data_IF_774052869904
#
_entry.id   IF_774052869904
#
_cell.length_a   1.000
_cell.length_b   1.000
_cell.length_c   1.000
_cell.angle_alpha   90.00
_cell.angle_beta   90.00
_cell.angle_gamma   90.00
#
_symmetry.space_group_name_H-M   'P 1'
#
loop_
_entity.id
_entity.type
_entity.pdbx_description
1 polymer ?
#
# COMPACT_ATOMS: atom_id res chain seq x y z
N UNK A 1 -55.53 58.89 -34.86
CA UNK A 1 -55.75 59.58 -33.46
C UNK A 1 -55.10 58.40 -32.62
N UNK A 2 -53.97 58.95 -31.66
CA UNK A 2 -53.28 58.87 -30.57
C UNK A 2 -54.18 58.08 -29.35
N UNK A 3 -53.03 57.41 -28.34
CA UNK A 3 -52.37 57.88 -27.73
C UNK A 3 -51.54 57.06 -26.99
N UNK A 4 -50.23 57.39 -26.73
CA UNK A 4 -48.85 56.48 -25.68
C UNK A 4 -49.39 56.38 -24.74
N UNK A 5 -48.97 55.38 -23.73
CA UNK A 5 -47.56 55.86 -22.14
C UNK A 5 -48.55 54.38 -21.83
N UNK A 6 -47.13 53.32 -21.51
CA UNK A 6 -46.57 53.68 -20.52
C UNK A 6 -46.46 53.31 -18.88
N UNK A 7 -46.57 52.19 -17.90
CA UNK A 7 -46.61 51.80 -17.15
C UNK A 7 -45.38 50.79 -16.49
N UNK A 8 -43.96 50.84 -16.61
CA UNK A 8 -42.90 49.75 -16.23
C UNK A 8 -43.79 49.48 -14.27
N UNK A 9 -43.61 47.96 -14.04
CA UNK A 9 -43.46 47.26 -13.17
C UNK A 9 -42.40 46.06 -12.95
N UNK A 10 -41.27 46.67 -12.37
CA UNK A 10 -40.21 45.78 -12.37
C UNK A 10 -40.21 44.50 -11.02
N UNK A 11 -40.69 42.99 -11.51
CA UNK A 11 -40.79 42.04 -10.71
C UNK A 11 -39.21 41.38 -10.81
N UNK A 12 -38.25 41.81 -9.66
CA UNK A 12 -37.30 41.40 -9.21
C UNK A 12 -37.73 40.23 -8.13
N UNK A 13 -37.14 38.87 -8.49
CA UNK A 13 -37.88 37.90 -8.04
C UNK A 13 -37.56 36.09 -7.98
N UNK A 14 -36.19 36.55 -7.83
CA UNK A 14 -35.32 35.00 -7.49
C UNK A 14 -35.51 33.92 -8.35
N UNK A 15 -34.30 33.61 -9.31
CA UNK A 15 -33.69 32.99 -10.12
C UNK A 15 -32.94 31.79 -9.10
N UNK A 16 -33.71 30.75 -8.65
CA UNK A 16 -33.27 29.52 -8.08
C UNK A 16 -32.17 29.04 -8.60
N UNK A 17 -31.11 29.32 -8.56
CA UNK A 17 -29.80 28.40 -8.45
C UNK A 17 -29.72 27.39 -7.87
N UNK A 18 -30.07 25.73 -8.69
CA UNK A 18 -30.01 24.99 -8.52
C UNK A 18 -28.79 24.85 -8.22
N UNK A 19 -27.75 24.47 -7.54
CA UNK A 19 -26.84 23.84 -7.05
C UNK A 19 -27.16 22.35 -7.74
N UNK A 20 -26.01 22.02 -8.70
CA UNK A 20 -25.88 21.31 -9.56
C UNK A 20 -25.03 20.29 -8.63
N UNK A 21 -25.79 19.40 -7.50
CA UNK A 21 -24.74 18.53 -6.84
C UNK A 21 -23.72 17.66 -7.42
N UNK A 22 -22.16 17.96 -7.60
CA UNK A 22 -21.20 16.96 -8.26
C UNK A 22 -22.11 15.41 -7.50
N UNK A 23 -22.99 14.80 -8.58
CA UNK A 23 -23.10 13.54 -8.23
C UNK A 23 -22.29 12.79 -9.08
N UNK A 24 -21.05 11.59 -8.82
CA UNK A 24 -20.58 11.15 -9.95
C UNK A 24 -21.72 10.04 -10.57
N UNK A 25 -21.80 10.26 -11.95
CA UNK A 25 -22.96 9.50 -12.76
C UNK A 25 -22.29 8.03 -12.58
N UNK A 26 -23.30 7.11 -12.14
CA UNK A 26 -22.96 5.66 -12.22
C UNK A 26 -22.93 5.26 -13.39
N UNK A 27 -21.70 5.16 -14.05
CA UNK A 27 -21.74 4.23 -15.28
C UNK A 27 -22.90 2.47 -14.48
N UNK A 28 -23.62 2.39 -15.33
CA UNK A 28 -24.29 1.21 -14.73
C UNK A 28 -23.67 0.23 -15.46
N UNK A 29 -22.68 -0.80 -14.24
CA UNK A 29 -22.12 -1.66 -14.78
C UNK A 29 -22.01 -2.89 -13.58
N UNK A 30 -22.56 -3.53 -14.67
CA UNK A 30 -22.69 -4.70 -14.08
C UNK A 30 -21.62 -4.90 -12.66
N UNK A 31 -22.06 -5.43 -11.37
CA UNK A 31 -21.06 -5.83 -10.13
C UNK A 31 -20.47 -6.75 -10.50
N UNK A 32 -19.21 -6.31 -10.45
CA UNK A 32 -18.13 -7.84 -10.69
C UNK A 32 -17.40 -8.17 -9.46
N UNK A 33 -16.48 -9.30 -9.15
CA UNK A 33 -15.70 -9.96 -8.36
C UNK A 33 -14.61 -9.65 -8.42
N UNK A 34 -13.99 -9.16 -7.34
CA UNK A 34 -12.41 -9.29 -7.36
C UNK A 34 -11.67 -9.75 -6.20
N UNK A 35 -10.85 -10.75 -6.26
CA UNK A 35 -10.81 -11.67 -5.11
C UNK A 35 -9.28 -11.16 -5.50
N UNK A 36 -8.60 -12.00 -3.77
CA UNK A 36 -6.96 -11.63 -2.84
C UNK A 36 -6.79 -12.58 -2.37
N UNK A 37 -5.59 -13.29 -2.38
CA UNK A 37 -5.20 -13.98 -1.37
C UNK A 37 -4.81 -13.39 -0.10
N UNK A 38 -4.81 -13.81 0.49
CA UNK A 38 -3.72 -13.25 2.16
C UNK A 38 -2.90 -13.42 1.66
N UNK A 39 -1.88 -14.72 0.99
CA UNK A 39 -0.52 -14.17 0.18
C UNK A 39 -0.09 -13.14 -0.09
N UNK A 40 -1.23 -12.93 -0.97
CA UNK A 40 -0.90 -11.68 -2.38
C UNK A 40 -0.65 -10.12 -1.38
N UNK A 41 -1.31 -10.45 0.03
CA UNK A 41 -1.64 -9.09 0.61
C UNK A 41 -0.76 -8.59 1.51
N UNK A 42 -0.48 -9.58 1.99
CA UNK A 42 0.96 -9.83 3.63
C UNK A 42 1.18 -10.57 3.24
N UNK A 43 1.95 -11.24 2.07
CA UNK A 43 2.75 -12.04 1.71
C UNK A 43 3.11 -13.81 1.65
N UNK A 44 3.84 -14.95 2.10
CA UNK A 44 3.32 -16.16 1.64
C UNK A 44 3.13 -17.09 3.20
N UNK A 45 3.45 -16.27 4.33
CA UNK A 45 3.73 -16.74 5.84
C UNK A 45 1.97 -16.60 6.09
N UNK A 46 1.71 -17.75 6.99
CA UNK A 46 0.50 -17.70 7.56
C UNK A 46 0.36 -16.73 8.50
N UNK A 47 -0.55 -15.92 9.51
CA UNK A 47 -0.69 -15.08 10.16
C UNK A 47 -1.00 -15.90 11.81
N UNK A 48 0.25 -15.83 12.52
CA UNK A 48 -0.47 -16.36 13.77
C UNK A 48 -0.65 -15.05 14.88
N UNK A 49 -1.95 -15.87 15.44
CA UNK A 49 -1.82 -14.77 16.64
C UNK A 49 -2.24 -15.60 17.93
N UNK A 50 -1.45 -14.96 19.03
CA UNK A 50 -1.09 -15.58 20.48
C UNK A 50 -2.08 -14.84 21.76
N UNK A 51 -2.12 -15.07 22.62
CA UNK A 51 -2.84 -15.09 23.61
C UNK A 51 -4.46 -14.56 23.54
N UNK A 52 -5.03 -14.37 24.59
CA UNK A 52 -5.91 -13.28 24.57
C UNK A 52 -6.02 -12.35 25.05
N UNK A 53 -6.66 -11.85 23.80
CA UNK A 53 -6.56 -10.15 23.40
C UNK A 53 -5.37 -9.57 21.99
N UNK A 54 -4.92 -11.46 21.62
CA UNK A 54 -3.70 -10.54 20.68
C UNK A 54 -4.57 -10.34 18.97
N UNK A 55 -4.14 -9.53 18.19
CA UNK A 55 -4.38 -8.95 17.35
C UNK A 55 -3.81 -9.02 16.18
N UNK A 56 -4.42 -9.57 14.99
CA UNK A 56 -3.67 -8.99 13.57
C UNK A 56 -4.44 -7.99 12.64
N UNK A 57 -3.23 -7.77 11.61
CA UNK A 57 -4.18 -6.60 10.51
C UNK A 57 -3.84 -6.98 8.95
N UNK A 58 -5.03 -7.00 8.69
CA UNK A 58 -4.72 -7.07 7.22
C UNK A 58 -5.26 -5.36 6.47
N UNK A 59 -3.96 -4.74 5.98
CA UNK A 59 -4.54 -3.84 5.02
C UNK A 59 -4.53 -3.98 3.25
N UNK A 60 -5.95 -3.53 2.63
CA UNK A 60 -5.73 -3.36 1.45
C UNK A 60 -6.47 -1.53 1.03
N UNK A 61 -5.98 -1.45 0.08
CA UNK A 61 -6.74 -0.57 -0.80
C UNK A 61 -7.31 -0.44 -1.95
N UNK A 62 -8.72 0.30 -2.11
CA UNK A 62 -9.72 0.47 -3.55
C UNK A 62 -9.34 1.47 -4.82
N UNK A 63 -9.06 0.76 -5.67
CA UNK A 63 -8.90 1.55 -6.67
C UNK A 63 -9.81 2.76 -6.69
N UNK A 64 -9.68 3.79 -7.23
CA UNK A 64 -10.01 5.15 -7.76
C UNK A 64 -11.46 5.10 -8.07
N UNK A 65 -11.32 4.02 -9.67
CA UNK A 65 -11.78 4.03 -10.40
C UNK A 65 -13.20 2.93 -10.35
N UNK A 66 -13.28 2.69 -8.72
CA UNK A 66 -14.14 1.36 -8.58
C UNK A 66 -14.97 1.85 -7.16
N UNK A 67 -15.99 1.77 -6.72
CA UNK A 67 -16.55 1.60 -5.46
C UNK A 67 -16.98 0.03 -5.18
N UNK A 68 -16.67 -0.06 -4.13
CA UNK A 68 -16.70 -1.68 -3.55
C UNK A 68 -18.15 -1.86 -2.44
N UNK A 69 -19.02 -2.49 -2.96
CA UNK A 69 -20.66 -2.75 -2.78
C UNK A 69 -20.89 -3.53 -1.59
N UNK A 70 -19.86 -4.30 -1.53
CA UNK A 70 -19.74 -5.41 -0.59
C UNK A 70 -18.24 -6.70 -0.76
N UNK A 71 -18.72 -7.91 0.20
CA UNK A 71 -17.96 -8.50 -0.22
C UNK A 71 -17.33 -9.48 0.74
N UNK A 72 -17.03 -10.62 0.50
CA UNK A 72 -16.61 -11.99 1.49
C UNK A 72 -15.45 -12.16 2.21
N UNK A 73 -15.04 -12.68 3.14
CA UNK A 73 -14.17 -13.26 3.63
C UNK A 73 -13.95 -15.00 3.79
N UNK A 74 -13.24 -15.49 3.25
CA UNK A 74 -13.01 -17.05 3.23
C UNK A 74 -11.94 -17.28 4.19
N UNK A 75 -11.78 -17.68 5.34
CA UNK A 75 -10.76 -17.62 6.17
C UNK A 75 -10.90 -19.34 6.26
N UNK A 76 -9.09 -19.56 5.71
CA UNK A 76 -9.14 -21.17 6.28
C UNK A 76 -7.77 -20.67 7.46
N UNK A 77 -8.33 -21.27 8.53
CA UNK A 77 -7.51 -21.15 10.26
C UNK A 77 -7.51 -22.11 11.00
N UNK A 78 -6.48 -22.38 11.58
CA UNK A 78 -6.02 -23.63 12.78
C UNK A 78 -6.64 -23.00 13.99
N UNK A 79 -7.07 -23.14 14.88
CA UNK A 79 -7.35 -22.75 16.81
C UNK A 79 -6.90 -24.06 17.31
N UNK A 80 -6.09 -23.39 18.17
CA UNK A 80 -5.64 -24.03 19.39
C UNK A 80 -6.44 -25.10 19.71
N UNK A 81 -5.86 -26.60 19.80
CA UNK A 81 -6.56 -27.69 20.49
C UNK A 81 -7.28 -27.28 22.18
N UNK A 82 -6.34 -26.49 22.59
CA UNK A 82 -6.14 -25.99 24.14
C UNK A 82 -7.53 -25.45 24.28
N UNK A 83 -8.31 -24.64 23.13
CA UNK A 83 -9.02 -23.46 23.33
C UNK A 83 -10.66 -23.91 23.66
N UNK A 84 -11.40 -23.74 24.81
CA UNK A 84 -12.74 -24.09 24.74
C UNK A 84 -13.47 -23.51 24.25
N UNK A 85 -14.62 -24.13 23.21
CA UNK A 85 -14.97 -23.91 22.58
C UNK A 85 -16.45 -22.56 22.57
N UNK A 86 -16.81 -23.11 24.04
CA UNK A 86 -18.11 -21.93 24.44
C UNK A 86 -17.82 -21.08 25.00
N UNK A 87 -16.69 -20.36 25.30
CA UNK A 87 -15.84 -19.36 25.44
C UNK A 87 -14.63 -18.70 25.04
N UNK A 88 -14.66 -19.35 24.27
CA UNK A 88 -13.53 -18.44 22.93
C UNK A 88 -14.00 -18.23 21.54
N UNK A 89 -13.67 -17.33 21.00
CA UNK A 89 -13.90 -16.81 19.85
C UNK A 89 -12.96 -15.93 18.93
N UNK A 90 -12.93 -15.89 17.56
CA UNK A 90 -12.08 -14.58 17.02
C UNK A 90 -12.97 -13.65 16.91
N UNK A 91 -13.47 -12.44 17.00
CA UNK A 91 -13.77 -11.16 16.52
C UNK A 91 -12.89 -10.83 15.14
N UNK A 92 -13.74 -10.34 13.99
CA UNK A 92 -13.74 -9.98 12.48
C UNK A 92 -13.77 -8.56 12.80
N UNK A 93 -13.63 -7.62 12.56
CA UNK A 93 -14.11 -6.23 12.31
C UNK A 93 -13.29 -5.36 10.66
N UNK A 94 -13.88 -4.84 10.01
CA UNK A 94 -13.56 -4.09 9.13
C UNK A 94 -14.05 -2.24 9.31
N UNK A 95 -12.76 -1.78 9.45
CA UNK A 95 -12.54 -0.37 9.33
C UNK A 95 -13.37 0.19 10.88
N UNK A 96 -12.79 -0.96 12.02
CA UNK A 96 -13.39 -0.73 13.73
C UNK A 96 -14.76 -1.21 13.53
N UNK A 97 -15.10 -1.61 12.77
CA UNK A 97 -16.67 -2.06 12.37
C UNK A 97 -16.90 -3.39 12.71
N UNK A 98 -17.58 -4.36 13.96
CA UNK A 98 -17.63 -5.77 13.89
C UNK A 98 -18.47 -6.69 13.04
N UNK A 99 -17.88 -7.43 11.53
CA UNK A 99 -17.95 -7.99 10.93
C UNK A 99 -18.73 -8.90 11.20
N UNK A 100 -18.07 -9.37 12.19
CA UNK A 100 -18.98 -11.22 12.92
C UNK A 100 -17.64 -11.77 14.26
N UNK A 101 -18.23 -12.78 14.59
CA UNK A 101 -17.72 -13.31 16.01
C UNK A 101 -17.57 -15.00 15.56
N UNK A 102 -16.24 -15.46 15.12
CA UNK A 102 -16.01 -16.69 14.93
C UNK A 102 -16.06 -17.74 15.67
N UNK A 103 -16.90 -18.82 16.47
CA UNK A 103 -16.78 -19.72 17.02
C UNK A 103 -15.69 -20.75 16.88
N UNK A 104 -15.13 -21.40 17.46
CA UNK A 104 -14.11 -22.37 17.12
C UNK A 104 -14.76 -23.52 17.44
N UNK A 105 -15.87 -24.53 16.70
CA UNK A 105 -16.77 -25.52 17.14
C UNK A 105 -15.43 -26.62 16.71
N UNK A 106 -16.36 -27.54 17.71
CA UNK A 106 -14.95 -28.98 17.37
C UNK A 106 -15.45 -29.55 16.40
N UNK A 107 -14.15 -29.86 15.52
CA UNK A 107 -14.04 -30.31 14.68
C UNK A 107 -13.03 -31.52 14.26
N UNK A 108 -13.43 -32.98 13.96
CA UNK A 108 -12.35 -33.53 13.64
C UNK A 108 -11.01 -32.85 12.86
N UNK A 109 -11.59 -32.39 12.20
CA UNK A 109 -10.12 -31.29 11.10
C UNK A 109 -9.58 -30.33 11.80
N UNK A 110 -7.93 -30.46 11.64
CA UNK A 110 -7.43 -29.37 12.44
C UNK A 110 -7.55 -28.15 11.98
N UNK A 111 -7.83 -27.84 10.99
CA UNK A 111 -7.85 -26.94 9.50
C UNK A 111 -9.51 -26.41 9.42
N UNK A 112 -10.01 -25.84 9.92
CA UNK A 112 -11.35 -25.22 9.78
C UNK A 112 -11.23 -23.92 8.54
N UNK A 113 -12.64 -23.86 8.12
CA UNK A 113 -13.19 -22.86 6.88
C UNK A 113 -14.56 -21.57 7.57
N UNK A 114 -14.09 -20.95 7.60
CA UNK A 114 -15.68 -19.73 8.02
C UNK A 114 -15.55 -18.99 6.44
N UNK A 115 -17.23 -18.48 6.00
CA UNK A 115 -17.46 -17.25 5.34
C UNK A 115 -17.86 -16.21 6.40
N UNK A 116 -17.19 -15.13 6.22
CA UNK A 116 -17.82 -13.96 6.86
C UNK A 116 -18.40 -13.13 5.48
N UNK A 117 -19.46 -12.41 6.04
CA UNK A 117 -19.59 -11.60 4.78
C UNK A 117 -19.30 -9.88 5.25
N UNK A 118 -18.81 -9.35 4.34
CA UNK A 118 -18.51 -7.82 4.71
C UNK A 118 -19.20 -6.81 3.95
N UNK A 119 -19.88 -6.24 5.34
CA UNK A 119 -20.93 -5.27 4.67
C UNK A 119 -20.39 -3.48 4.06
N UNK A 120 -20.88 -3.56 2.85
CA UNK A 120 -20.42 -2.44 1.90
C UNK A 120 -20.30 -0.71 2.27
N UNK A 121 -21.25 -0.57 3.42
CA UNK A 121 -20.93 0.50 4.11
C UNK A 121 -19.67 0.95 4.89
N UNK A 122 -18.94 0.09 5.20
CA UNK A 122 -17.68 0.19 6.26
C UNK A 122 -16.94 0.56 5.38
N UNK A 123 -16.33 0.08 3.89
CA UNK A 123 -15.54 0.57 3.22
C UNK A 123 -15.11 1.71 2.73
N UNK A 124 -13.68 2.21 2.97
CA UNK A 124 -13.21 2.89 2.55
C UNK A 124 -11.95 3.12 1.28
N UNK A 125 -11.34 4.29 1.21
CA UNK A 125 -10.40 4.36 0.25
C UNK A 125 -9.12 3.27 0.95
N UNK A 126 -9.07 3.72 1.89
CA UNK A 126 -7.86 2.66 2.66
C UNK A 126 -9.01 1.29 3.38
N UNK A 127 -8.75 0.06 3.45
CA UNK A 127 -9.02 -1.11 4.72
C UNK A 127 -8.61 -1.37 5.06
N UNK A 128 -9.10 -1.76 6.30
CA UNK A 128 -7.71 -2.91 7.47
C UNK A 128 -9.10 -3.35 7.52
N UNK A 129 -8.78 -4.86 7.73
CA UNK A 129 -9.37 -5.80 8.68
C UNK A 129 -8.98 -6.28 9.56
N UNK A 130 -9.36 -6.10 11.25
CA UNK A 130 -8.68 -6.55 12.64
C UNK A 130 -8.84 -8.10 13.00
N UNK A 131 -8.68 -8.68 13.00
CA UNK A 131 -8.30 -9.94 13.57
C UNK A 131 -8.21 -10.20 15.01
N UNK A 132 -9.36 -10.16 15.88
CA UNK A 132 -8.92 -10.54 17.62
C UNK A 132 -9.83 -11.67 18.13
N UNK A 133 -8.13 -12.21 18.72
CA UNK A 133 -8.28 -13.79 19.30
C UNK A 133 -8.76 -12.94 20.89
N UNK A 134 -10.02 -14.13 21.16
CA UNK A 134 -10.56 -14.02 22.81
C UNK A 134 -10.56 -15.67 23.11
N UNK A 135 -9.36 -15.63 23.95
CA UNK A 135 -9.30 -17.26 24.12
C UNK A 135 -8.92 -17.44 25.47
N UNK A 136 -9.82 -18.51 25.90
CA UNK A 136 -10.07 -18.90 27.24
C UNK A 136 -9.70 -20.73 26.90
N UNK A 137 -8.85 -21.49 27.82
CA UNK A 137 -8.44 -22.89 28.74
C UNK A 137 -9.55 -23.23 29.34
N UNK A 138 -9.62 -22.49 30.58
CA UNK A 138 -10.46 -22.83 31.31
C UNK A 138 -11.61 -21.86 31.69
N UNK A 139 -12.98 -21.94 32.39
CA UNK A 139 -13.74 -21.52 32.96
C UNK A 139 -13.54 -20.32 33.89
N UNK A 140 -12.97 -20.69 34.99
CA UNK A 140 -12.43 -20.16 36.08
C UNK A 140 -11.79 -19.01 36.27
N UNK A 141 -10.18 -19.51 36.03
CA UNK A 141 -9.10 -18.46 35.57
C UNK A 141 -8.09 -19.50 34.56
N UNK A 142 -7.84 -18.38 33.84
CA UNK A 142 -7.04 -18.58 32.39
C UNK A 142 -5.84 -17.65 32.44
N UNK A 143 -4.85 -17.55 32.55
CA UNK A 143 -3.68 -17.19 31.77
C UNK A 143 -3.60 -16.21 30.32
N UNK A 144 -4.05 -14.99 30.25
CA UNK A 144 -4.08 -14.69 28.71
C UNK A 144 -3.34 -14.58 27.66
N UNK A 145 -1.86 -14.59 28.41
CA UNK A 145 -0.69 -15.15 27.83
C UNK A 145 0.18 -16.58 27.45
N UNK A 146 -0.68 -17.30 28.06
CA UNK A 146 -0.85 -18.79 27.98
C UNK A 146 0.01 -19.56 26.23
N UNK A 147 0.85 -19.71 26.47
CA UNK A 147 1.30 -20.25 25.00
C UNK A 147 0.36 -21.30 24.22
N UNK A 148 -0.44 -21.97 24.98
CA UNK A 148 -1.67 -22.75 24.38
C UNK A 148 -2.69 -21.89 23.87
N UNK A 149 -2.71 -20.61 23.77
CA UNK A 149 -3.66 -19.36 23.66
C UNK A 149 -3.17 -19.46 21.89
N UNK A 150 -3.57 -20.22 20.60
CA UNK A 150 -3.06 -19.44 19.63
C UNK A 150 -4.24 -19.48 18.74
N UNK A 151 -4.30 -18.46 17.60
CA UNK A 151 -4.40 -19.12 16.31
C UNK A 151 -4.10 -18.59 15.04
N UNK A 152 -4.22 -19.88 14.16
CA UNK A 152 -3.33 -19.53 12.66
C UNK A 152 -4.13 -19.17 11.34
N UNK A 153 -3.91 -18.01 10.94
CA UNK A 153 -4.63 -18.09 9.73
C UNK A 153 -3.80 -18.53 8.41
N UNK A 154 -4.13 -19.33 7.59
CA UNK A 154 -3.43 -19.75 6.52
C UNK A 154 -3.75 -18.91 5.49
N UNK A 155 -2.17 -18.61 4.82
CA UNK A 155 -1.89 -17.54 3.26
C UNK A 155 -2.83 -18.20 1.97
N UNK A 156 -3.73 -19.19 2.16
CA UNK A 156 -4.69 -19.46 0.85
C UNK A 156 -6.54 -18.99 1.29
N UNK A 157 -6.51 -18.53 2.36
CA UNK A 157 -7.33 -17.46 3.27
C UNK A 157 -7.70 -16.40 2.17
N UNK A 158 -8.86 -16.15 1.90
CA UNK A 158 -8.99 -15.38 0.58
C UNK A 158 -10.60 -14.05 0.84
N UNK A 159 -10.13 -12.97 0.50
CA UNK A 159 -10.81 -12.01 0.65
C UNK A 159 -11.54 -11.70 -0.78
N UNK A 160 -12.99 -11.64 -1.40
CA UNK A 160 -13.52 -11.28 -2.81
C UNK A 160 -14.38 -9.85 -2.51
N UNK A 161 -14.29 -9.07 -3.23
CA UNK A 161 -14.92 -7.77 -3.36
C UNK A 161 -16.02 -7.60 -4.41
N UNK A 162 -17.28 -7.36 -3.94
CA UNK A 162 -17.85 -6.79 -4.93
C UNK A 162 -18.00 -5.37 -5.73
N UNK A 163 -17.44 -5.25 -6.68
CA UNK A 163 -16.54 -3.57 -7.30
C UNK A 163 -17.65 -3.55 -8.21
N UNK A 164 -18.12 -2.16 -8.33
CA UNK A 164 -18.85 -1.41 -9.64
C UNK A 164 -17.93 -0.57 -10.04
N UNK A 165 -17.36 -0.49 -11.43
CA UNK A 165 -16.74 0.45 -12.14
C UNK A 165 -17.61 1.97 -12.15
N UNK A 166 -16.70 2.71 -11.97
CA UNK A 166 -17.92 4.30 -11.79
C UNK A 166 -16.56 5.18 -12.57
N UNK A 167 -17.47 6.27 -12.98
CA UNK A 167 -16.74 7.12 -13.84
C UNK A 167 -15.60 8.20 -13.45
N UNK A 168 -14.85 8.14 -13.69
CA UNK A 168 -13.47 9.44 -13.29
C UNK A 168 -13.51 10.11 -13.80
N UNK A 169 -13.29 11.55 -13.56
CA UNK A 169 -13.19 12.60 -14.11
C UNK A 169 -11.95 12.82 -15.01
N UNK A 170 -11.99 13.54 -16.22
CA UNK A 170 -10.58 13.27 -16.97
C UNK A 170 -10.05 14.51 -16.51
N UNK A 171 -9.19 14.23 -15.77
CA UNK A 171 -8.14 14.76 -14.82
C UNK A 171 -6.85 14.43 -14.65
N UNK A 172 -5.51 15.03 -15.15
CA UNK A 172 -4.35 14.95 -15.52
C UNK A 172 -3.84 15.14 -13.98
N UNK A 173 -4.37 15.67 -12.79
CA UNK A 173 -3.74 15.40 -11.46
C UNK A 173 -4.08 14.55 -10.87
N UNK A 174 -4.66 13.30 -11.04
CA UNK A 174 -5.10 12.04 -10.82
C UNK A 174 -3.96 11.01 -11.26
N UNK A 175 -3.47 11.58 -12.18
CA UNK A 175 -1.88 10.60 -13.13
C UNK A 175 -1.48 10.33 -11.54
N UNK A 176 -0.75 8.73 -11.64
CA UNK A 176 -0.74 8.26 -12.27
C UNK A 176 -2.09 7.07 -12.93
N UNK A 177 -3.03 7.31 -11.53
CA UNK A 177 -4.42 6.52 -11.78
C UNK A 177 -5.62 7.41 -13.13
N UNK A 178 -6.32 6.33 -13.43
CA UNK A 178 -6.56 5.13 -13.39
C UNK A 178 -5.86 3.76 -13.76
N UNK A 179 -4.68 3.85 -14.96
CA UNK A 179 -3.88 3.24 -15.35
C UNK A 179 -3.13 2.64 -14.79
N UNK A 180 -2.33 3.40 -13.55
CA UNK A 180 -1.94 2.37 -12.22
C UNK A 180 -2.48 3.17 -11.34
N UNK A 181 -2.82 2.43 -10.38
CA UNK A 181 -3.10 2.78 -8.82
C UNK A 181 -2.51 2.03 -8.18
N UNK A 182 -2.08 2.52 -7.26
CA UNK A 182 -1.19 2.18 -5.92
C UNK A 182 -1.84 1.06 -5.10
N UNK A 183 -3.26 1.16 -4.87
CA UNK A 183 -3.98 0.23 -4.27
C UNK A 183 -4.70 -0.44 -4.59
N UNK A 184 -4.42 -0.82 -6.05
CA UNK A 184 -4.71 -2.39 -6.41
C UNK A 184 -3.10 -2.87 -5.80
N UNK A 185 -3.59 -4.26 -5.37
CA UNK A 185 -2.43 -5.15 -5.47
C UNK A 185 -2.24 -6.43 -6.07
N UNK A 186 -2.97 -6.05 -7.17
CA UNK A 186 -2.77 -7.29 -9.13
C UNK A 186 -1.38 -6.72 -9.26
N UNK A 187 -1.65 -7.68 -10.08
CA UNK A 187 -0.04 -7.46 -11.17
C UNK A 187 -0.89 -6.29 -12.39
N UNK A 188 0.08 -5.19 -13.25
CA UNK A 188 -0.13 -4.33 -13.35
C UNK A 188 -0.33 -4.46 -15.12
N UNK A 189 -1.36 -4.16 -15.93
CA UNK A 189 -0.89 -4.67 -17.14
C UNK A 189 -1.79 -3.25 -17.77
N UNK A 190 -1.36 -2.33 -18.21
CA UNK A 190 -1.41 -0.93 -18.72
C UNK A 190 -1.32 -0.97 -20.62
N UNK A 191 -2.72 -1.66 -21.77
CA UNK A 191 -2.67 -1.78 -22.42
C UNK A 191 -2.01 -0.34 -23.01
N UNK A 192 -1.13 -0.22 -24.23
CA UNK A 192 -0.52 0.64 -25.03
C UNK A 192 -0.86 0.87 -26.19
N UNK A 193 -1.80 1.40 -27.55
CA UNK A 193 -2.62 1.64 -28.37
C UNK A 193 -1.77 2.55 -29.48
N UNK A 194 -0.62 1.92 -30.28
CA UNK A 194 0.16 2.60 -31.13
C UNK A 194 0.42 1.96 -32.85
N UNK A 195 0.32 2.75 -33.54
CA UNK A 195 0.40 2.52 -34.87
C UNK A 195 1.69 1.32 -35.42
N UNK A 196 1.33 0.45 -36.30
CA UNK A 196 2.39 -0.77 -36.68
C UNK A 196 3.28 -0.30 -37.71
N UNK A 197 3.53 1.39 -38.26
CA UNK A 197 4.70 1.72 -38.83
C UNK A 197 5.32 3.00 -37.42
N UNK A 198 5.28 2.83 -36.77
CA UNK A 198 5.55 3.65 -35.45
C UNK A 198 6.71 4.14 -34.99
N UNK A 199 8.22 3.45 -35.88
CA UNK A 199 8.99 4.01 -36.27
C UNK A 199 10.18 4.10 -34.99
N UNK A 200 11.33 3.87 -34.51
CA UNK A 200 12.27 3.85 -33.32
C UNK A 200 12.31 5.22 -32.94
N UNK A 201 12.46 5.97 -32.86
CA UNK A 201 12.06 7.65 -32.03
C UNK A 201 11.00 7.18 -31.51
N UNK A 202 9.60 7.00 -32.09
CA UNK A 202 8.24 7.18 -31.44
C UNK A 202 8.07 6.10 -30.81
N UNK A 203 9.09 4.98 -30.60
CA UNK A 203 9.20 3.84 -29.77
C UNK A 203 9.75 3.80 -28.92
N UNK A 204 10.83 4.40 -29.40
CA UNK A 204 11.44 5.11 -27.43
C UNK A 204 11.03 5.74 -26.90
N UNK A 205 9.84 7.27 -27.41
CA UNK A 205 8.95 7.63 -26.64
C UNK A 205 7.85 7.24 -26.10
N UNK A 206 7.41 6.02 -26.54
CA UNK A 206 6.83 4.73 -25.70
C UNK A 206 7.21 4.00 -24.57
N UNK A 207 8.33 4.05 -24.84
CA UNK A 207 9.47 3.36 -23.33
C UNK A 207 9.63 4.15 -22.75
N UNK A 208 9.89 5.74 -22.85
CA UNK A 208 10.04 6.55 -22.37
C UNK A 208 8.78 6.91 -21.09
N UNK A 209 6.79 6.77 -21.49
CA UNK A 209 6.21 6.50 -20.89
C UNK A 209 5.77 5.48 -20.38
N UNK A 210 6.53 4.24 -20.57
CA UNK A 210 6.51 3.01 -20.47
C UNK A 210 7.41 2.90 -18.70
N UNK A 211 8.19 3.75 -18.62
CA UNK A 211 9.52 3.23 -17.71
C UNK A 211 8.92 4.42 -16.33
N UNK A 212 7.93 5.31 -16.77
CA UNK A 212 7.39 6.38 -15.86
C UNK A 212 5.77 5.43 -14.99
N UNK A 213 5.53 4.37 -15.68
CA UNK A 213 4.22 3.74 -14.72
C UNK A 213 4.95 2.73 -14.11
N UNK A 214 6.22 1.64 -14.85
CA UNK A 214 6.87 1.15 -14.56
C UNK A 214 7.92 1.64 -13.12
N UNK A 215 8.20 2.38 -12.69
CA UNK A 215 8.83 3.47 -11.66
C UNK A 215 7.81 3.32 -10.47
N UNK A 216 6.00 3.18 -11.00
CA UNK A 216 5.67 3.29 -9.71
C UNK A 216 5.01 2.19 -9.24
N UNK A 217 5.39 0.66 -9.57
CA UNK A 217 4.47 -0.49 -9.22
C UNK A 217 5.84 -1.40 -8.52
N UNK A 218 7.10 -0.87 -7.73
CA UNK A 218 7.52 -1.20 -6.91
C UNK A 218 8.35 -2.42 -7.28
N UNK A 219 7.12 -3.33 -6.32
CA UNK A 219 7.78 -4.71 -6.17
C UNK A 219 6.35 -5.91 -7.14
N UNK A 220 5.86 -5.18 -7.87
CA UNK A 220 5.08 -6.18 -8.69
C UNK A 220 5.27 -6.26 -10.34
N UNK A 221 4.66 -6.92 -10.72
CA UNK A 221 4.80 -6.79 -12.56
C UNK A 221 4.39 -6.13 -12.92
N UNK A 222 5.21 -5.30 -13.70
CA UNK A 222 3.83 -4.55 -15.14
C UNK A 222 4.39 -5.15 -16.46
N UNK A 223 3.26 -5.59 -17.14
CA UNK A 223 3.18 -5.37 -18.68
C UNK A 223 2.16 -4.48 -19.19
N UNK A 224 3.16 -3.99 -20.62
CA UNK A 224 2.42 -2.99 -21.59
C UNK A 224 2.45 -3.61 -23.05
N UNK A 225 1.11 -4.25 -22.89
CA UNK A 225 0.37 -5.36 -23.93
C UNK A 225 0.09 -4.19 -25.50
N UNK A 226 0.82 -4.48 -26.29
CA UNK A 226 0.39 -3.65 -28.13
C UNK A 226 -0.52 -3.59 -28.59
N UNK A 227 -0.72 -3.12 -28.73
CA UNK A 227 -2.44 -2.60 -29.74
C UNK A 227 -2.09 -1.64 -30.93
N UNK A 228 -2.15 -2.29 -32.42
CA UNK A 228 -1.97 -1.79 -33.29
C UNK A 228 -3.12 -1.85 -33.95
N UNK A 229 -4.24 -2.87 -34.49
CA UNK A 229 -5.21 -2.51 -35.03
C UNK A 229 -6.47 -2.93 -33.76
N UNK A 230 -6.24 -3.13 -33.12
CA UNK A 230 -7.58 -3.84 -31.77
C UNK A 230 -7.63 -2.26 -30.58
N UNK A 231 -8.77 -2.21 -30.47
CA UNK A 231 -9.34 -1.38 -29.33
C UNK A 231 -9.30 -1.81 -27.94
N UNK A 232 -8.20 -1.87 -26.80
CA UNK A 232 -8.59 -2.41 -25.67
C UNK A 232 -9.83 -2.18 -24.54
N UNK A 233 -10.26 -3.02 -24.52
CA UNK A 233 -11.45 -2.71 -23.44
C UNK A 233 -11.50 -2.53 -22.29
N UNK A 234 -9.69 -1.42 -22.14
CA UNK A 234 -9.44 -1.27 -20.46
C UNK A 234 -8.96 0.13 -20.63
N UNK A 235 -8.41 0.80 -19.69
CA UNK A 235 -7.44 1.79 -19.49
C UNK A 235 -6.30 1.48 -20.39
N UNK A 236 -5.78 2.75 -21.10
CA UNK A 236 -5.27 2.81 -22.08
C UNK A 236 -4.08 4.02 -22.17
N UNK A 237 -2.87 3.69 -22.65
CA UNK A 237 -2.04 4.79 -23.25
C UNK A 237 -2.02 5.04 -24.86
N UNK A 238 -2.40 5.99 -25.35
CA UNK A 238 -2.46 6.34 -26.67
C UNK A 238 -1.30 6.73 -27.15
N UNK A 239 -0.23 6.50 -27.81
CA UNK A 239 0.50 7.39 -28.48
C UNK A 239 0.47 7.74 -30.18
N UNK A 240 0.47 8.87 -30.27
CA UNK A 240 0.33 8.57 -32.15
C UNK A 240 1.39 10.43 -32.18
N UNK A 241 0.99 10.46 -33.70
CA UNK A 241 1.77 11.93 -34.13
C UNK A 241 0.67 12.65 -35.54
N UNK A 242 0.52 13.38 -35.83
CA UNK A 242 -0.42 13.92 -37.10
C UNK A 242 -0.63 12.86 -38.11
N UNK A 243 0.78 12.38 -38.69
CA UNK A 243 1.00 11.54 -39.82
C UNK A 243 0.58 10.14 -39.76
N UNK A 244 0.86 9.43 -38.24
CA UNK A 244 0.52 8.49 -38.03
C UNK A 244 -0.17 8.45 -36.25
N UNK A 245 -1.91 8.37 -36.59
CA UNK A 245 -2.72 7.77 -36.15
C UNK A 245 -3.58 6.80 -35.69
N UNK A 246 -3.18 6.22 -34.55
CA UNK A 246 -4.33 4.97 -34.84
C UNK A 246 -5.66 5.21 -34.81
N UNK A 247 -6.84 4.40 -35.36
CA UNK A 247 -8.06 4.46 -35.57
C UNK A 247 -8.94 4.72 -34.24
N UNK A 248 -8.87 4.72 -33.12
CA UNK A 248 -9.37 5.23 -31.94
C UNK A 248 -9.48 6.49 -31.76
N UNK A 249 -8.65 7.57 -32.49
CA UNK A 249 -8.12 8.75 -32.01
C UNK A 249 -8.08 9.45 -34.04
N UNK A 250 -8.30 8.63 -34.79
CA UNK A 250 -8.65 9.30 -36.23
C UNK A 250 -8.68 10.46 -35.90
N UNK A 251 -10.20 10.79 -35.68
CA UNK A 251 -11.09 12.04 -35.86
C UNK A 251 -10.51 12.99 -34.79
N UNK A 252 -9.58 13.04 -34.21
CA UNK A 252 -8.78 13.83 -33.87
C UNK A 252 -8.56 15.30 -34.43
N UNK A 253 -8.68 16.59 -33.88
CA UNK A 253 -8.34 18.21 -34.65
C UNK A 253 -6.73 17.22 -35.04
N UNK A 254 -5.67 18.36 -35.61
CA UNK A 254 -4.64 18.61 -35.73
C UNK A 254 -4.04 19.14 -34.85
N UNK A 255 -2.82 18.29 -33.86
CA UNK A 255 -2.09 18.86 -32.94
C UNK A 255 -1.01 19.55 -33.33
N UNK A 256 -1.17 20.43 -33.01
CA UNK A 256 0.17 21.62 -32.88
C UNK A 256 1.00 22.02 -31.97
N UNK A 257 1.36 21.45 -30.95
CA UNK A 257 1.16 21.36 -29.55
C UNK A 257 2.05 20.31 -28.94
N UNK A 258 3.15 19.59 -28.40
CA UNK A 258 3.67 18.49 -27.56
C UNK A 258 2.22 18.69 -26.31
N UNK A 259 1.40 17.47 -26.41
CA UNK A 259 0.08 17.37 -25.62
C UNK A 259 -0.04 15.85 -24.39
N UNK A 260 -0.54 16.04 -23.41
CA UNK A 260 -1.24 14.98 -23.06
C UNK A 260 -2.46 15.17 -22.71
N UNK A 261 -2.98 14.16 -23.28
CA UNK A 261 -4.55 14.47 -22.69
C UNK A 261 -5.31 13.11 -22.01
N UNK A 262 -6.44 13.67 -20.95
CA UNK A 262 -6.84 12.54 -20.23
C UNK A 262 -8.20 12.29 -21.06
N UNK A 263 -9.17 11.13 -22.11
CA UNK A 263 -10.28 11.34 -22.48
C UNK A 263 -10.93 10.05 -22.15
N UNK A 264 -12.23 10.18 -21.94
CA UNK A 264 -13.15 9.25 -21.99
C UNK A 264 -13.01 8.07 -23.20
N UNK A 265 -12.80 6.86 -22.56
CA UNK A 265 -12.86 5.65 -23.67
C UNK A 265 -13.82 5.08 -24.89
N UNK A 266 -14.30 5.45 -26.00
CA UNK A 266 -15.28 5.75 -26.54
C UNK A 266 -16.20 4.64 -27.02
N UNK A 267 -15.10 3.59 -26.25
CA UNK A 267 -16.32 2.17 -26.99
C UNK A 267 -16.22 1.19 -25.31
N UNK A 268 -15.89 1.78 -24.69
CA UNK A 268 -15.40 0.97 -23.42
C UNK A 268 -16.01 2.11 -22.16
N UNK A 269 -17.24 1.56 -21.58
CA UNK A 269 -18.16 2.34 -20.48
C UNK A 269 -17.26 2.58 -19.22
N UNK A 270 -16.91 3.75 -18.23
CA UNK A 270 -15.86 3.94 -16.97
C UNK A 270 -14.53 3.83 -17.58
N UNK A 271 -14.13 3.97 -18.76
CA UNK A 271 -12.65 3.31 -19.10
C UNK A 271 -12.54 4.89 -19.91
N UNK A 272 -10.66 5.36 -19.48
CA UNK A 272 -9.89 6.64 -19.59
C UNK A 272 -8.88 6.09 -21.06
N UNK A 273 -8.32 6.99 -21.53
CA UNK A 273 -7.66 6.93 -22.57
C UNK A 273 -6.72 7.83 -22.28
N UNK A 274 -5.20 7.93 -22.24
CA UNK A 274 -3.75 9.20 -21.85
C UNK A 274 -3.40 8.90 -23.09
N UNK A 275 -3.65 10.07 -23.67
CA UNK A 275 -2.89 10.72 -25.24
C UNK A 275 -1.90 11.19 -24.78
N UNK A 276 -0.91 10.70 -25.25
CA UNK A 276 0.53 11.26 -25.83
C UNK A 276 0.84 11.62 -27.44
N UNK A 277 0.35 13.19 -27.27
CA UNK A 277 0.13 13.12 -28.68
C UNK A 277 1.40 14.57 -29.09
N UNK A 278 2.07 14.37 -30.46
CA UNK A 278 2.90 15.54 -31.02
C UNK A 278 2.75 15.59 -32.63
N UNK A 279 2.89 16.66 -32.98
CA UNK A 279 2.77 17.32 -34.40
C UNK A 279 3.52 15.60 -35.23
N UNK A 280 4.81 15.80 -34.69
CA UNK A 280 5.78 14.96 -35.13
C UNK A 280 6.16 14.12 -34.02
N UNK A 281 7.65 13.52 -34.36
CA UNK A 281 8.65 12.74 -33.32
C UNK A 281 9.38 12.92 -32.51
N UNK A 282 9.67 14.49 -32.90
CA UNK A 282 10.43 15.50 -31.67
C UNK A 282 9.56 15.92 -30.92
N UNK A 283 7.80 16.46 -31.05
CA UNK A 283 7.02 17.01 -30.43
C UNK A 283 6.39 15.60 -29.39
N UNK A 284 6.53 14.38 -30.13
CA UNK A 284 5.68 12.94 -29.30
C UNK A 284 6.79 12.64 -28.19
N UNK A 285 7.90 13.02 -28.55
CA UNK A 285 9.58 13.26 -27.29
C UNK A 285 8.83 14.07 -26.39
N UNK A 286 8.79 14.93 -26.74
CA UNK A 286 8.75 16.33 -25.79
C UNK A 286 7.55 15.94 -24.65
N UNK A 287 6.42 15.84 -25.47
CA UNK A 287 5.35 15.14 -25.12
C UNK A 287 5.42 13.59 -23.52
N UNK A 288 6.07 13.15 -24.00
CA UNK A 288 6.61 12.01 -23.44
C UNK A 288 7.11 11.94 -22.09
N UNK A 289 8.51 12.57 -22.55
CA UNK A 289 9.70 13.13 -20.78
C UNK A 289 8.55 14.26 -20.25
N UNK A 290 7.34 14.76 -21.01
CA UNK A 290 6.85 15.88 -20.11
C UNK A 290 6.24 14.92 -19.19
N UNK A 291 5.32 14.13 -19.46
CA UNK A 291 4.87 13.12 -18.44
C UNK A 291 5.32 12.78 -17.69
N UNK A 292 6.82 12.57 -17.57
CA UNK A 292 7.95 11.52 -16.51
C UNK A 292 8.35 12.26 -15.80
N UNK A 293 8.74 13.99 -16.40
CA UNK A 293 8.96 15.07 -15.15
C UNK A 293 8.03 16.15 -14.73
N UNK A 294 6.94 15.68 -15.36
CA UNK A 294 5.76 16.89 -14.63
C UNK A 294 4.34 16.50 -14.65
N UNK A 295 4.20 14.89 -14.38
CA UNK A 295 3.10 14.40 -13.94
C UNK A 295 2.17 15.22 -12.95
N UNK A 296 3.15 15.46 -11.66
CA UNK A 296 2.29 16.13 -10.51
C UNK A 296 2.05 17.86 -10.79
N UNK A 297 2.68 18.10 -11.71
CA UNK A 297 2.18 19.76 -12.12
C UNK A 297 1.08 19.79 -13.31
N UNK A 298 0.15 18.80 -13.49
CA UNK A 298 -0.61 18.56 -14.88
C UNK A 298 -1.65 18.68 -14.11
N UNK A 299 -2.83 19.94 -14.59
CA UNK A 299 -4.16 19.43 -13.73
C UNK A 299 -5.10 20.00 -15.14
N UNK A 300 -6.51 19.81 -15.15
CA UNK A 300 -7.35 19.30 -16.26
C UNK A 300 -7.60 18.65 -17.23
N UNK A 301 -8.41 18.57 -18.34
CA UNK A 301 -8.27 17.24 -18.92
C UNK A 301 -6.54 17.14 -20.28
N UNK A 302 -6.28 18.47 -20.63
CA UNK A 302 -5.50 19.06 -21.47
C UNK A 302 -4.40 19.68 -20.36
N UNK A 303 -3.01 18.81 -21.36
CA UNK A 303 -1.65 19.75 -20.74
C UNK A 303 -0.69 19.54 -21.67
N UNK A 304 -0.36 21.23 -22.04
CA UNK A 304 0.81 21.17 -23.25
C UNK A 304 1.94 21.40 -22.38
N UNK A 305 2.67 21.02 -23.29
CA UNK A 305 4.35 20.67 -22.89
C UNK A 305 4.70 21.39 -23.84
N UNK A 306 5.34 22.80 -22.97
CA UNK A 306 6.03 23.68 -23.59
C UNK A 306 7.51 22.99 -23.27
N UNK A 307 8.49 23.25 -22.45
CA UNK A 307 9.35 22.69 -22.37
C UNK A 307 9.87 21.51 -21.29
N UNK A 308 10.85 20.62 -20.97
CA UNK A 308 10.85 19.91 -20.08
C UNK A 308 12.45 20.65 -19.37
N UNK A 309 12.06 20.60 -18.53
CA UNK A 309 13.60 21.44 -17.55
C UNK A 309 14.64 20.07 -17.77
N UNK A 310 15.85 20.38 -17.65
CA UNK A 310 16.79 19.94 -18.21
C UNK A 310 17.20 18.82 -16.70
N UNK A 311 16.36 17.66 -16.20
CA UNK A 311 16.49 16.92 -15.41
C UNK A 311 18.13 16.90 -14.80
N UNK A 312 18.45 17.09 -13.97
CA UNK A 312 19.73 16.52 -13.51
C UNK A 312 20.27 15.87 -14.04
N UNK A 313 21.54 15.21 -14.14
CA UNK A 313 22.18 14.41 -14.65
C UNK A 313 22.16 13.11 -13.14
N UNK A 314 21.86 11.86 -12.95
CA UNK A 314 21.88 10.92 -12.29
C UNK A 314 22.86 11.04 -11.72
N UNK A 315 23.06 10.83 -10.20
CA UNK A 315 24.16 10.43 -9.32
C UNK A 315 24.36 9.24 -8.59
N UNK A 316 25.31 8.63 -8.34
CA UNK A 316 25.52 7.58 -7.99
C UNK A 316 24.87 7.24 -6.59
N UNK A 317 24.10 6.35 -6.23
CA UNK A 317 23.16 5.58 -5.61
C UNK A 317 21.90 6.51 -5.04
N UNK A 318 21.59 7.21 -6.44
CA UNK A 318 20.31 8.17 -6.04
C UNK A 318 19.41 8.01 -6.90
N UNK A 319 18.85 6.09 -6.63
CA UNK A 319 18.03 5.21 -7.13
C UNK A 319 16.38 5.38 -6.53
N UNK A 320 15.56 5.59 -6.38
CA UNK A 320 14.43 6.27 -5.61
C UNK A 320 13.83 4.96 -4.76
N UNK A 321 14.32 3.76 -4.97
CA UNK A 321 13.99 2.97 -4.08
C UNK A 321 14.75 2.16 -2.65
N UNK A 322 16.03 2.83 -3.09
CA UNK A 322 17.34 2.64 -2.41
C UNK A 322 17.13 3.89 -1.13
N UNK A 323 17.35 2.83 -0.46
CA UNK A 323 18.08 3.66 1.23
C UNK A 323 18.85 4.92 0.76
N UNK A 324 18.00 6.26 0.50
CA UNK A 324 19.53 7.24 0.53
C UNK A 324 20.76 7.26 1.67
N UNK A 325 22.10 6.94 1.21
CA UNK A 325 23.39 6.89 1.74
C UNK A 325 23.48 8.25 2.17
N UNK A 326 23.18 9.49 1.50
CA UNK A 326 24.03 11.02 1.98
C UNK A 326 22.94 11.55 3.10
N UNK A 327 22.12 11.10 3.45
CA UNK A 327 21.01 11.52 4.80
C UNK A 327 20.71 10.26 5.38
N UNK A 328 20.71 10.85 6.76
CA UNK A 328 18.94 10.54 7.49
C UNK A 328 17.52 10.03 6.88
N UNK A 329 17.38 8.85 7.31
CA UNK A 329 15.93 8.48 6.58
C UNK A 329 15.39 8.30 8.12
N UNK A 330 14.27 8.86 8.04
CA UNK A 330 13.51 8.45 8.86
C UNK A 330 12.24 7.19 8.90
N UNK A 331 11.69 6.01 9.60
CA UNK A 331 10.99 5.17 9.54
C UNK A 331 9.52 5.39 9.15
N UNK A 332 9.04 6.57 8.81
CA UNK A 332 8.07 7.04 8.58
C UNK A 332 8.05 7.06 7.15
N UNK A 333 9.23 7.07 5.97
CA UNK A 333 9.69 7.29 4.97
C UNK A 333 9.61 5.69 4.21
N UNK A 334 9.90 4.63 5.22
CA UNK A 334 9.92 3.21 4.73
C UNK A 334 9.16 2.85 5.07
N UNK A 335 7.59 3.10 5.32
CA UNK A 335 6.12 2.63 5.40
C UNK A 335 5.08 3.37 5.36
N UNK A 336 4.05 2.33 4.40
CA UNK A 336 3.17 3.27 3.84
C UNK A 336 2.04 3.33 5.09
N UNK A 337 1.72 3.03 5.97
CA UNK A 337 1.39 3.31 6.97
C UNK A 337 1.56 3.56 8.83
N UNK A 338 0.77 4.43 9.22
CA UNK A 338 1.49 4.48 10.83
C UNK A 338 1.36 3.07 11.65
N UNK A 339 0.18 2.59 11.30
CA UNK A 339 -0.29 0.86 11.70
C UNK A 339 0.88 0.19 11.71
N UNK A 340 1.87 0.48 10.72
CA UNK A 340 2.84 -0.76 10.19
C UNK A 340 3.70 -0.50 11.77
N UNK A 341 4.19 0.31 12.45
CA UNK A 341 4.88 1.04 13.30
C UNK A 341 4.48 1.03 14.68
N UNK A 342 3.09 0.24 14.24
CA UNK A 342 2.40 0.21 16.11
C UNK A 342 2.16 -1.46 16.29
N UNK A 343 2.04 -2.24 17.75
CA UNK A 343 1.98 -3.52 17.66
C UNK A 343 1.20 -3.08 19.52
N UNK A 344 -0.03 -4.35 19.28
CA UNK A 344 -1.09 -4.12 20.80
C UNK A 344 -1.37 -5.27 20.87
N UNK A 345 -1.33 -6.06 21.81
CA UNK A 345 -1.75 -7.42 22.52
C UNK A 345 -0.97 -7.73 23.91
N UNK A 346 -1.16 -9.04 23.82
CA UNK A 346 -0.67 -9.44 25.44
C UNK A 346 0.86 -9.85 25.23
N UNK A 347 0.77 -11.06 24.04
CA UNK A 347 2.07 -11.18 23.29
C UNK A 347 2.34 -10.67 22.15
N UNK A 348 3.24 -9.76 21.90
CA UNK A 348 3.14 -8.96 20.59
C UNK A 348 4.01 -9.15 19.43
N UNK A 349 3.27 -9.16 18.28
CA UNK A 349 3.76 -9.37 17.28
C UNK A 349 5.57 -8.24 16.77
N UNK A 350 6.63 -8.97 16.46
CA UNK A 350 7.45 -8.25 15.96
C UNK A 350 7.16 -7.14 15.07
N UNK A 351 7.37 -5.45 15.24
CA UNK A 351 7.36 -4.69 14.08
C UNK A 351 8.24 -4.55 12.58
N UNK A 352 7.90 -5.40 11.79
CA UNK A 352 8.84 -5.64 10.48
C UNK A 352 9.20 -4.11 9.59
N UNK A 353 10.19 -3.50 9.38
CA UNK A 353 10.33 -2.34 8.52
C UNK A 353 11.40 -3.25 7.29
N UNK A 354 10.89 -3.23 6.01
CA UNK A 354 11.97 -3.26 5.37
C UNK A 354 12.67 -2.09 4.27
N UNK A 355 13.85 -2.40 3.54
CA UNK A 355 14.49 -1.65 3.14
C UNK A 355 15.43 -1.91 1.79
N UNK A 356 15.81 -0.82 0.77
CA UNK A 356 16.36 -1.77 -0.41
C UNK A 356 17.91 -0.63 -0.14
N UNK A 357 18.73 -1.55 0.04
CA UNK A 357 19.98 -0.68 -0.36
C UNK A 357 20.99 -1.26 -1.75
N UNK A 358 21.75 -0.24 -2.35
CA UNK A 358 22.25 -0.61 -3.29
C UNK A 358 23.45 -1.61 -3.59
N UNK A 359 23.42 -2.79 -4.43
CA UNK A 359 23.48 -3.61 -4.27
C UNK A 359 25.26 -3.90 -4.36
N UNK A 360 25.91 -2.50 -4.88
CA UNK A 360 27.05 -2.78 -4.79
C UNK A 360 28.23 -1.63 -3.90
N UNK A 361 27.19 -1.60 -2.75
CA UNK A 361 27.31 -0.70 -1.37
C UNK A 361 28.50 -1.16 -0.37
N UNK A 362 29.77 -0.90 -0.89
CA UNK A 362 30.50 -1.33 -0.55
C UNK A 362 31.03 -1.12 0.91
N UNK A 363 30.96 -0.92 2.49
CA UNK A 363 31.92 -0.73 3.32
C UNK A 363 33.11 -0.82 3.78
N UNK A 364 34.15 -0.46 3.49
CA UNK A 364 35.35 -0.81 3.91
C UNK A 364 35.78 -0.27 5.09
N UNK A 365 35.22 0.77 5.73
CA UNK A 365 35.68 1.01 6.91
C UNK A 365 34.68 1.24 7.99
N UNK A 366 33.70 1.28 7.61
CA UNK A 366 31.99 1.48 7.59
C UNK A 366 31.61 0.15 8.74
N UNK A 367 32.04 -0.04 9.90
CA UNK A 367 31.70 -1.54 10.68
C UNK A 367 30.57 -1.30 11.42
N UNK A 368 29.85 0.01 10.77
CA UNK A 368 28.55 0.39 11.92
C UNK A 368 27.34 1.49 11.02
N UNK A 369 26.09 0.95 10.85
CA UNK A 369 25.23 1.65 10.26
C UNK A 369 24.65 3.02 12.13
N UNK A 370 24.64 3.95 11.55
CA UNK A 370 23.91 4.96 12.93
C UNK A 370 22.63 4.97 12.90
N UNK A 371 21.78 4.63 13.70
CA UNK A 371 20.65 4.45 13.85
C UNK A 371 19.74 5.12 14.87
N UNK A 372 19.17 6.43 15.10
CA UNK A 372 18.31 7.01 16.27
C UNK A 372 17.17 6.17 16.51
N UNK A 373 17.00 5.84 17.72
CA UNK A 373 15.41 5.02 17.60
C UNK A 373 14.65 5.91 18.95
N UNK A 374 13.26 6.40 18.92
CA UNK A 374 12.62 6.67 19.84
C UNK A 374 11.46 5.83 19.70
N UNK A 375 11.10 4.99 20.75
CA UNK A 375 9.87 4.43 21.05
C UNK A 375 8.98 4.63 22.09
N UNK A 376 7.46 4.13 22.11
CA UNK A 376 6.42 4.14 23.52
C UNK A 376 6.26 2.96 23.72
N UNK A 377 6.12 2.86 24.72
CA UNK A 377 5.23 1.70 25.52
C UNK A 377 4.67 1.88 26.72
N UNK A 378 3.60 0.93 26.89
CA UNK A 378 2.89 0.60 28.39
C UNK A 378 3.95 0.08 28.75
N UNK A 379 4.15 0.77 30.20
CA UNK A 379 5.05 0.43 31.24
C UNK A 379 4.87 -0.53 32.12
N UNK A 380 6.28 -1.81 31.77
CA UNK A 380 6.06 -2.64 32.54
C UNK A 380 5.36 -3.14 34.12
N UNK A 381 4.71 -4.22 34.49
CA UNK A 381 4.71 -4.10 36.46
C UNK A 381 5.45 -4.25 36.65
N UNK A 382 5.57 -3.35 37.92
CA UNK A 382 6.29 -2.92 39.03
C UNK A 382 6.97 -4.39 39.73
N UNK A 383 8.81 -4.30 39.42
CA UNK A 383 9.30 -5.03 39.90
C UNK A 383 10.07 -6.19 38.76
N UNK A 384 9.13 -5.76 37.22
CA UNK A 384 9.19 -6.41 35.93
C UNK A 384 10.82 -6.53 35.45
N UNK A 385 12.18 -6.77 35.80
CA UNK A 385 13.43 -6.54 35.41
C UNK A 385 13.79 -6.92 33.94
N UNK A 386 12.85 -8.13 33.34
CA UNK A 386 12.95 -8.62 32.15
C UNK A 386 12.36 -8.29 31.00
N UNK A 387 11.71 -7.10 31.00
CA UNK A 387 11.54 -6.56 29.83
C UNK A 387 12.28 -5.50 28.89
N UNK A 388 12.19 -5.93 27.90
CA UNK A 388 12.85 -5.37 26.65
C UNK A 388 12.51 -5.14 25.43
N UNK A 389 13.28 -4.20 24.49
CA UNK A 389 13.08 -4.23 23.00
C UNK A 389 14.20 -4.81 22.44
N UNK A 390 13.85 -6.13 21.86
CA UNK A 390 14.67 -6.43 20.76
C UNK A 390 14.84 -6.13 19.60
N UNK A 391 16.38 -6.00 19.25
CA UNK A 391 15.75 -5.60 17.64
C UNK A 391 16.93 -6.57 16.54
N UNK A 392 16.71 -7.24 15.59
CA UNK A 392 17.54 -7.74 14.31
C UNK A 392 17.00 -7.09 13.29
N UNK A 393 18.52 -7.44 12.45
CA UNK A 393 18.36 -7.28 10.98
C UNK A 393 18.25 -8.68 10.54
N UNK A 394 17.44 -8.99 9.12
CA UNK A 394 17.73 -10.06 8.53
C UNK A 394 17.32 -11.05 9.32
N UNK A 395 16.61 -11.32 10.42
CA UNK A 395 16.76 -12.86 11.61
C UNK A 395 17.77 -12.41 12.64
N UNK A 396 18.97 -12.02 12.00
CA UNK A 396 19.96 -11.56 13.22
C UNK A 396 19.84 -11.10 13.81
N UNK A 397 19.57 -11.01 15.57
CA UNK A 397 19.73 -10.54 16.42
C UNK A 397 20.97 -9.26 16.79
N UNK A 398 20.52 -7.75 16.63
CA UNK A 398 21.88 -7.12 16.94
C UNK A 398 21.69 -7.01 18.62
N UNK A 399 20.80 -5.98 19.29
CA UNK A 399 20.66 -5.59 20.50
C UNK A 399 19.62 -5.30 21.16
N UNK A 400 19.35 -5.03 22.54
CA UNK A 400 18.21 -5.48 23.21
C UNK A 400 18.45 -3.94 24.41
N UNK A 401 17.11 -3.49 24.26
CA UNK A 401 17.33 -2.35 25.78
C UNK A 401 15.95 -2.28 26.54
N UNK A 402 16.54 -2.02 27.74
CA UNK A 402 15.89 -2.64 28.73
C UNK A 402 14.77 -1.63 28.78
N UNK A 403 13.60 -2.17 29.07
CA UNK A 403 11.50 -0.87 29.38
C UNK A 403 11.89 -1.05 31.06
N UNK A 404 11.80 0.42 31.39
CA UNK A 404 11.89 0.77 32.74
C UNK A 404 10.21 1.02 32.85
N UNK A 405 9.91 0.63 33.92
CA UNK A 405 8.51 0.71 34.55
C UNK A 405 7.84 1.58 35.12
N UNK A 406 8.88 2.88 35.21
CA UNK A 406 8.95 4.30 35.71
C UNK A 406 8.50 4.97 34.41
N UNK A 407 8.47 4.92 33.00
CA UNK A 407 8.79 5.10 31.50
C UNK A 407 7.96 4.90 30.97
N UNK A 408 7.09 5.55 29.93
CA UNK A 408 6.51 5.03 28.64
C UNK A 408 7.37 5.31 27.24
N UNK A 409 8.07 5.68 27.60
CA UNK A 409 8.71 6.16 26.53
C UNK A 409 10.41 6.05 26.68
N UNK A 410 10.97 5.48 25.83
CA UNK A 410 12.85 5.68 25.37
C UNK A 410 12.90 6.43 23.89
N UNK A 411 13.84 7.10 24.23
CA UNK A 411 14.75 7.63 23.28
C UNK A 411 16.41 7.33 23.68
N UNK A 412 16.88 6.73 22.49
CA UNK A 412 18.16 6.69 22.02
C UNK A 412 18.76 7.22 21.01
N UNK A 413 19.40 8.35 21.49
CA UNK A 413 20.00 9.44 20.65
C UNK A 413 21.30 9.15 19.48
N UNK A 414 22.01 7.72 19.68
CA UNK A 414 22.81 7.40 18.47
C UNK A 414 22.87 6.24 18.71
N UNK A 415 22.82 5.29 18.17
CA UNK A 415 23.28 3.60 18.19
C UNK A 415 23.88 2.81 17.03
N UNK A 416 25.08 2.47 17.38
CA UNK A 416 25.60 2.07 15.82
C UNK A 416 25.44 0.22 15.56
N UNK A 417 24.73 0.25 14.24
CA UNK A 417 24.20 -1.04 13.99
C UNK A 417 25.22 -1.63 14.00
N UNK A 418 26.36 -3.06 14.03
CA UNK A 418 27.47 -3.83 13.29
C UNK A 418 27.09 -4.56 12.69
N UNK A 419 27.89 -4.30 10.87
CA UNK A 419 27.45 -4.59 9.56
C UNK A 419 28.79 -5.50 9.31
N UNK A 420 28.91 -6.88 8.31
CA UNK A 420 29.70 -7.31 7.98
C UNK A 420 29.82 -7.00 6.55
N UNK A 421 31.30 -6.33 6.48
CA UNK A 421 31.54 -6.62 4.84
C UNK A 421 32.09 -7.29 4.34
N UNK A 422 32.30 -7.66 2.57
CA UNK A 422 32.02 -8.61 2.01
C UNK A 422 33.66 -9.34 1.92
N UNK A 423 34.10 -9.70 3.24
CA UNK A 423 35.33 -10.03 3.23
C UNK A 423 35.83 -11.79 3.56
N UNK A 424 36.31 -12.38 1.99
CA UNK A 424 36.83 -13.58 2.45
C UNK A 424 37.37 -13.94 3.39
N UNK A 425 36.97 -14.67 4.70
CA UNK A 425 38.16 -15.20 5.69
C UNK A 425 39.29 -15.52 5.68
N UNK A 426 40.28 -15.03 5.86
CA UNK A 426 41.09 -15.51 6.56
C UNK A 426 41.39 -15.47 8.17
N UNK A 427 41.13 -16.95 8.66
CA UNK A 427 40.70 -17.32 9.95
C UNK A 427 42.11 -16.59 11.03
N UNK A 428 41.49 -15.86 11.73
CA UNK A 428 42.22 -16.26 13.05
C UNK A 428 41.08 -15.16 14.51
N UNK A 429 40.61 -16.60 15.06
CA UNK A 429 40.08 -16.17 16.67
C UNK A 429 40.31 -14.68 17.01
N UNK A 430 39.67 -13.82 17.22
CA UNK A 430 38.84 -13.68 18.63
C UNK A 430 37.69 -13.44 18.72
N UNK A 431 36.70 -13.44 19.56
CA UNK A 431 35.84 -13.50 20.26
C UNK A 431 34.80 -12.04 20.05
N UNK A 432 34.46 -12.41 18.27
CA UNK A 432 33.71 -11.14 17.83
C UNK A 432 31.93 -11.37 17.46
N UNK A 433 31.33 -11.11 17.82
CA UNK A 433 30.23 -11.16 17.77
C UNK A 433 29.92 -11.00 16.36
N UNK A 434 29.03 -11.57 15.59
CA UNK A 434 28.88 -11.06 14.15
C UNK A 434 28.03 -10.49 13.87
N UNK A 435 29.11 -9.65 13.04
CA UNK A 435 28.05 -8.46 12.39
C UNK A 435 27.64 -9.04 11.41
N UNK A 436 26.15 -8.45 10.91
CA UNK A 436 24.90 -8.87 10.66
C UNK A 436 25.64 -9.09 8.91
N UNK A 437 24.72 -9.91 8.06
CA UNK A 437 25.68 -9.60 6.19
C UNK A 437 24.22 -8.70 6.20
N UNK A 438 24.29 -7.29 5.70
CA UNK A 438 23.39 -6.77 4.78
C UNK A 438 23.02 -7.30 3.40
N UNK A 439 22.55 -7.38 2.97
CA UNK A 439 22.17 -7.74 1.72
C UNK A 439 21.27 -6.68 0.67
N UNK A 440 20.96 -6.62 -0.77
CA UNK A 440 20.27 -5.97 -1.34
C UNK A 440 19.15 -5.30 -0.45
N UNK A 441 17.94 -6.90 -0.03
CA UNK A 441 17.12 -6.62 0.66
C UNK A 441 17.42 -7.03 1.90
N UNK A 442 16.53 -5.75 3.00
CA UNK A 442 17.15 -6.00 4.16
C UNK A 442 15.80 -5.75 4.77
N UNK A 443 15.52 -6.68 6.64
CA UNK A 443 14.20 -6.31 7.28
C UNK A 443 14.90 -5.93 8.97
N UNK A 444 14.54 -5.28 9.48
CA UNK A 444 14.55 -4.66 10.70
C UNK A 444 13.21 -5.13 10.95
N UNK A 445 13.63 -5.83 12.33
CA UNK A 445 12.65 -6.07 13.39
C UNK A 445 12.36 -5.88 14.63
N UNK A 446 11.84 -5.07 14.74
CA UNK A 446 11.78 -4.49 16.57
C UNK A 446 10.19 -5.16 17.76
N UNK A 447 11.16 -6.47 18.12
CA UNK A 447 10.63 -7.23 19.56
C UNK A 447 10.29 -6.61 20.33
N UNK A 448 9.13 -6.16 21.46
CA UNK A 448 8.98 -6.01 22.48
C UNK A 448 8.62 -7.15 23.24
N UNK A 449 9.13 -7.60 24.26
CA UNK A 449 9.38 -8.53 25.55
C UNK A 449 8.95 -7.61 26.14
N UNK A 450 7.24 -7.85 26.62
CA UNK A 450 7.10 -7.19 28.17
C UNK A 450 6.80 -8.68 29.40
N UNK A 451 7.49 -8.71 30.36
CA UNK A 451 7.41 -9.37 31.18
C UNK A 451 6.15 -9.21 32.00
N UNK A 452 5.14 -10.24 32.14
CA UNK A 452 4.20 -10.10 32.87
C UNK A 452 4.47 -11.17 34.26
N UNK A 453 3.92 -10.70 35.27
CA UNK A 453 4.24 -11.24 36.77
C UNK A 453 2.61 -12.01 36.62
N UNK A 454 3.02 -13.20 36.98
CA UNK A 454 1.84 -14.74 36.99
C UNK A 454 1.81 -14.45 38.65
N UNK A 455 0.94 -13.60 39.32
CA UNK A 455 0.00 -14.32 40.28
C UNK A 455 -1.20 -13.52 40.16
N UNK A 456 -2.17 -14.58 40.13
CA UNK A 456 -3.68 -14.39 40.45
C UNK A 456 -4.35 -13.51 40.10
N UNK A 457 -4.08 -12.18 39.08
CA UNK A 457 -4.80 -11.04 38.40
C UNK A 457 -4.60 -10.83 37.01
N UNK A 458 -5.84 -11.26 36.13
CA UNK A 458 -5.28 -10.81 34.91
C UNK A 458 -5.73 -9.42 34.84
N UNK A 459 -4.78 -8.54 34.16
CA UNK A 459 -4.64 -7.50 33.02
C UNK A 459 -3.26 -6.85 32.44
N UNK A 460 -4.09 -6.20 31.55
CA UNK A 460 -2.84 -5.27 30.83
C UNK A 460 -3.16 -5.81 29.22
N UNK A 461 -3.76 -4.84 28.79
CA UNK A 461 -4.08 -4.75 27.13
C UNK A 461 -2.33 -3.61 26.96
N UNK A 462 -1.35 -3.95 26.18
CA UNK A 462 -0.32 -3.42 26.02
C UNK A 462 -0.26 -2.46 24.53
N UNK A 463 -0.33 -1.07 24.70
CA UNK A 463 0.06 -0.50 23.04
C UNK A 463 1.25 0.11 23.37
N UNK A 464 1.73 -0.39 21.94
CA UNK A 464 3.74 -0.03 21.54
C UNK A 464 3.38 0.59 20.26
N UNK A 465 4.21 1.62 20.17
CA UNK A 465 4.82 2.32 18.76
C UNK A 465 6.50 2.96 18.67
N UNK A 466 6.75 2.65 17.43
CA UNK A 466 7.84 3.42 17.27
C UNK A 466 7.59 4.61 16.35
N UNK A 467 8.09 5.26 17.09
CA UNK A 467 8.32 7.10 16.84
C UNK A 467 9.06 7.42 15.55
N UNK A 468 8.05 8.43 14.58
CA UNK A 468 8.47 8.44 13.67
C UNK A 468 9.56 9.12 12.95
N UNK A 469 10.25 9.28 13.99
CA UNK A 469 11.23 10.69 13.70
C UNK A 469 12.78 10.56 13.64
#
# INVERSE_FOLDING_TARGET
>A
MKLIHALSGLLLGAASMLSTSVWADFVDTSTKQVSYTFSEIAGPSSISIKGSGGTAYLGFGSRLDQIITGGSLNLEFAPSPALRARVSHLRVYLNEELMDVVDFAQSDSPQLTKVIDLDGRFFKNYNQIKFELIGRIDEECSDASDPALWWELGSASRITLDVRDIEVANELSLLPAPFFDARDLKDVSIPVVMPSDFGLQNLHSASVVASYFSSQANWREVSFPVFQHETPNHHAIVLATNDKRPELIKDLPEITKPTIQMVTHPSAPGKKLLLVLGKNEEQLALAAKGLVAGSQLMSGEVAYINSVNKVAPRKPYDAPNWLPTDRPVKFSELIEGNYQLESQGVELPPIRVSFTLPPDLFTWNANTVPMKLSYRYSPPLKGSKTSRLNISVNDGFVRAFPLDENKSEGEQDTWRVPILGSESFSARSSTQLPGFKITENNTLAFNFQIATCQRGSVRGWVRLSIMRR
#
